data_IF_034592307085
#
_entry.id   IF_034592307085
#
_cell.length_a   1.000
_cell.length_b   1.000
_cell.length_c   1.000
_cell.angle_alpha   90.00
_cell.angle_beta   90.00
_cell.angle_gamma   90.00
#
_symmetry.space_group_name_H-M   'P 1'
#
loop_
_entity.id
_entity.type
_entity.pdbx_description
1 polymer ?
#
# COMPACT_ATOMS: atom_id res chain seq x y z
N UNK A 1 0.16 -50.31 109.77
CA UNK A 1 0.25 -48.93 109.20
C UNK A 1 1.43 -48.70 108.23
N UNK A 2 2.66 -48.73 108.20
CA UNK A 2 2.98 -48.03 106.96
C UNK A 2 3.18 -48.99 105.85
N UNK A 3 2.71 -50.56 105.81
CA UNK A 3 2.55 -50.70 104.47
C UNK A 3 1.56 -49.79 103.14
N UNK A 4 0.45 -49.43 104.27
CA UNK A 4 -0.82 -48.88 103.42
C UNK A 4 -0.03 -47.27 103.02
N UNK A 5 0.70 -47.02 104.00
CA UNK A 5 1.39 -45.78 103.68
C UNK A 5 2.35 -45.61 103.03
N UNK A 6 2.62 -46.49 102.73
CA UNK A 6 3.92 -46.44 101.41
C UNK A 6 3.21 -46.87 99.86
N UNK A 7 2.07 -48.13 99.99
CA UNK A 7 1.55 -48.31 98.87
C UNK A 7 0.28 -46.87 98.43
N UNK A 8 0.17 -45.97 99.24
CA UNK A 8 -0.59 -44.80 99.27
C UNK A 8 0.36 -43.72 98.64
N UNK A 9 1.43 -43.76 99.45
CA UNK A 9 2.46 -42.93 99.16
C UNK A 9 3.14 -43.04 97.45
N UNK A 10 3.00 -44.17 97.32
CA UNK A 10 3.30 -45.18 95.27
C UNK A 10 2.54 -44.82 94.72
N UNK A 11 1.13 -44.86 94.88
CA UNK A 11 -0.08 -44.46 94.10
C UNK A 11 -0.23 -42.86 94.26
N UNK A 12 -0.06 -42.25 94.96
CA UNK A 12 0.07 -40.69 94.33
C UNK A 12 1.19 -40.53 93.69
N UNK A 13 2.37 -41.12 93.82
CA UNK A 13 3.60 -40.58 93.10
C UNK A 13 3.35 -40.89 91.24
N UNK A 14 2.26 -42.50 91.24
CA UNK A 14 2.08 -42.75 90.12
C UNK A 14 1.07 -41.30 89.43
N UNK A 15 0.39 -41.03 90.20
CA UNK A 15 -0.83 -39.82 89.58
C UNK A 15 -0.19 -39.19 89.52
N UNK A 16 0.52 -38.24 90.28
CA UNK A 16 1.11 -37.24 89.84
C UNK A 16 1.96 -37.55 88.41
N UNK A 17 2.66 -38.54 88.28
CA UNK A 17 3.38 -39.25 87.16
C UNK A 17 2.43 -39.04 85.82
N UNK A 18 1.63 -39.07 86.04
CA UNK A 18 0.14 -39.20 84.72
C UNK A 18 -0.41 -37.88 84.85
N UNK A 19 -0.02 -37.30 85.58
CA UNK A 19 -1.00 -35.82 85.55
C UNK A 19 0.00 -35.55 84.80
N UNK A 20 1.79 -35.12 84.97
CA UNK A 20 2.85 -34.84 84.16
C UNK A 20 2.82 -35.60 82.51
N UNK A 21 2.93 -36.09 82.43
CA UNK A 21 2.56 -37.00 81.37
C UNK A 21 1.61 -36.17 80.19
N UNK A 22 0.05 -36.10 80.82
CA UNK A 22 -1.24 -35.69 80.56
C UNK A 22 -0.66 -34.11 80.22
N UNK A 23 -0.18 -33.50 80.96
CA UNK A 23 0.24 -32.19 80.96
C UNK A 23 1.31 -31.81 79.52
N UNK A 24 2.39 -33.14 79.61
CA UNK A 24 3.32 -32.97 78.53
C UNK A 24 2.57 -32.98 77.38
N UNK A 25 1.72 -33.91 76.97
CA UNK A 25 0.88 -34.65 75.76
C UNK A 25 0.21 -33.26 75.55
N UNK A 26 -0.58 -32.54 75.93
CA UNK A 26 -1.13 -31.26 76.09
C UNK A 26 -0.17 -30.04 75.44
N UNK A 27 0.82 -30.04 76.25
CA UNK A 27 1.54 -28.99 75.93
C UNK A 27 1.92 -29.29 74.32
N UNK A 28 2.56 -30.32 74.16
CA UNK A 28 3.30 -30.93 72.67
C UNK A 28 1.85 -31.03 71.67
N UNK A 29 0.76 -31.12 71.88
CA UNK A 29 -0.45 -31.38 71.25
C UNK A 29 -0.79 -29.75 70.93
N UNK A 30 -0.43 -28.70 71.86
CA UNK A 30 -0.99 -27.14 71.63
C UNK A 30 0.33 -26.36 70.72
N UNK A 31 1.52 -27.22 71.08
CA UNK A 31 2.62 -26.52 69.83
C UNK A 31 2.50 -27.01 68.43
N UNK A 32 2.00 -28.37 68.23
CA UNK A 32 1.84 -28.71 67.17
C UNK A 32 0.78 -27.97 65.98
N UNK A 33 -0.52 -28.08 67.02
CA UNK A 33 -1.71 -27.22 66.65
C UNK A 33 -1.30 -25.51 66.49
N UNK A 34 -0.12 -24.87 66.87
CA UNK A 34 0.18 -23.67 66.72
C UNK A 34 0.95 -23.62 65.29
N UNK A 35 1.73 -24.56 65.52
CA UNK A 35 2.77 -24.84 63.85
C UNK A 35 1.37 -25.05 63.09
N UNK A 36 1.15 -26.15 63.07
CA UNK A 36 -0.09 -26.37 61.77
C UNK A 36 -0.94 -24.90 61.47
N UNK A 37 -1.55 -24.38 62.44
CA UNK A 37 -2.08 -22.74 61.93
C UNK A 37 -0.85 -21.93 61.25
N UNK A 38 -0.07 -21.63 61.86
CA UNK A 38 1.28 -21.06 61.00
C UNK A 38 1.47 -21.70 59.76
N UNK A 39 1.14 -22.70 59.43
CA UNK A 39 1.50 -23.53 58.57
C UNK A 39 0.44 -23.44 56.96
N UNK A 40 -0.84 -23.34 57.57
CA UNK A 40 -1.82 -23.13 57.55
C UNK A 40 -2.52 -21.86 56.86
N UNK A 41 -1.60 -20.66 57.82
CA UNK A 41 -1.51 -19.53 57.77
C UNK A 41 -0.52 -19.03 56.66
N UNK A 42 0.73 -19.53 56.01
CA UNK A 42 1.78 -19.61 55.35
C UNK A 42 1.26 -19.81 54.20
N UNK A 43 0.63 -20.98 53.92
CA UNK A 43 -0.32 -21.82 52.82
C UNK A 43 -1.08 -20.53 52.08
N UNK A 44 -2.17 -20.50 53.07
CA UNK A 44 -2.83 -19.28 52.25
C UNK A 44 -2.56 -18.01 51.72
N UNK A 45 -1.18 -17.23 52.89
CA UNK A 45 -0.94 -16.37 52.41
C UNK A 45 -0.09 -16.37 50.47
N UNK A 46 0.78 -17.60 49.94
CA UNK A 46 1.17 -17.80 49.05
C UNK A 46 0.08 -18.43 48.10
N UNK A 47 -0.40 -18.91 48.22
CA UNK A 47 -1.90 -18.73 47.28
C UNK A 47 -2.21 -17.47 47.07
N UNK A 48 -2.26 -16.36 48.26
CA UNK A 48 -3.30 -15.53 47.72
C UNK A 48 -1.69 -14.01 46.94
N UNK A 49 -0.48 -14.49 47.20
CA UNK A 49 0.79 -13.57 46.52
C UNK A 49 0.49 -14.93 45.09
N UNK A 50 0.16 -16.07 45.17
CA UNK A 50 0.51 -16.57 43.68
C UNK A 50 -1.32 -16.35 42.74
N UNK A 51 -2.30 -15.75 43.27
CA UNK A 51 -3.12 -15.21 42.29
C UNK A 51 -2.88 -13.86 42.48
N UNK A 52 -2.25 -12.98 42.95
CA UNK A 52 -2.36 -11.46 42.58
C UNK A 52 -1.21 -11.81 41.30
N UNK A 53 -0.22 -12.62 41.17
CA UNK A 53 1.25 -12.81 40.59
C UNK A 53 0.39 -13.14 39.31
N UNK A 54 -0.32 -13.96 39.30
CA UNK A 54 -1.48 -14.53 37.66
C UNK A 54 -1.85 -13.49 37.23
N UNK A 55 -2.56 -12.79 38.30
CA UNK A 55 -3.26 -11.64 37.73
C UNK A 55 -2.63 -10.26 36.84
N UNK A 56 -1.30 -10.35 37.51
CA UNK A 56 -0.01 -9.35 37.20
C UNK A 56 0.17 -9.92 35.91
N UNK A 57 0.62 -11.33 35.17
CA UNK A 57 0.77 -12.51 34.09
C UNK A 57 -0.33 -11.73 32.81
N UNK A 58 -1.78 -11.94 33.65
CA UNK A 58 -2.81 -11.88 32.49
C UNK A 58 -3.17 -10.14 31.96
N UNK A 59 -2.52 -9.34 32.87
CA UNK A 59 -2.35 -7.60 32.77
C UNK A 59 -1.11 -7.54 31.53
N UNK A 60 0.10 -8.02 31.84
CA UNK A 60 1.27 -7.84 31.00
C UNK A 60 0.99 -8.83 29.73
N UNK A 61 0.33 -9.94 29.99
CA UNK A 61 0.03 -10.63 28.60
C UNK A 61 -1.35 -9.62 27.68
N UNK A 62 -1.94 -9.05 28.59
CA UNK A 62 -2.91 -7.97 27.64
C UNK A 62 -2.30 -7.12 26.65
N UNK A 63 -1.34 -6.52 27.68
CA UNK A 63 -0.36 -5.63 27.01
C UNK A 63 0.56 -5.60 26.07
N UNK A 64 0.57 -7.01 26.03
CA UNK A 64 1.86 -7.71 24.70
C UNK A 64 0.97 -7.65 23.84
N UNK A 65 -0.34 -8.39 24.24
CA UNK A 65 -1.06 -8.48 23.03
C UNK A 65 -1.66 -7.23 22.00
N UNK A 66 -1.91 -5.72 23.24
CA UNK A 66 -2.44 -4.75 22.81
C UNK A 66 -1.31 -4.36 21.60
N UNK A 67 0.29 -4.57 21.98
CA UNK A 67 1.25 -3.79 21.46
C UNK A 67 1.11 -4.71 19.57
N UNK A 68 1.43 -6.18 20.09
CA UNK A 68 1.30 -7.23 18.62
C UNK A 68 0.64 -6.39 17.58
N UNK A 69 -0.82 -6.06 18.36
CA UNK A 69 -1.78 -5.67 17.39
C UNK A 69 -1.45 -4.15 16.54
N UNK A 70 -0.91 -3.28 17.31
CA UNK A 70 -0.57 -2.08 17.06
C UNK A 70 0.69 -2.13 16.64
N UNK A 71 1.65 -2.85 16.31
CA UNK A 71 2.67 -2.94 15.45
C UNK A 71 2.19 -4.15 14.31
N UNK A 72 1.44 -5.06 13.95
CA UNK A 72 1.18 -5.58 12.77
C UNK A 72 0.31 -4.55 11.93
N UNK A 73 -0.73 -3.33 12.85
CA UNK A 73 -1.42 -2.32 12.03
C UNK A 73 -0.43 -1.43 11.53
N UNK A 74 0.65 -1.29 12.26
CA UNK A 74 1.48 -0.42 11.69
C UNK A 74 2.15 -0.88 10.75
N UNK A 75 2.82 -2.21 10.37
CA UNK A 75 2.84 -2.95 9.27
C UNK A 75 2.08 -2.76 8.14
N UNK A 76 0.84 -3.03 8.55
CA UNK A 76 -0.09 -3.24 7.03
C UNK A 76 -0.85 -1.27 6.85
N UNK A 77 0.05 -0.40 7.51
CA UNK A 77 -0.03 0.87 7.07
C UNK A 77 1.06 1.08 6.18
N UNK A 78 2.40 0.68 6.76
CA UNK A 78 3.26 0.61 5.90
C UNK A 78 3.55 -0.13 4.13
N UNK A 79 2.85 -0.96 4.22
CA UNK A 79 2.38 -1.67 3.02
C UNK A 79 1.84 -1.19 2.21
N UNK A 80 0.45 -0.38 2.77
CA UNK A 80 -0.15 0.52 1.92
C UNK A 80 0.46 1.40 1.57
N UNK A 81 1.25 2.47 2.38
CA UNK A 81 2.40 3.33 1.90
C UNK A 81 3.34 3.12 0.50
N UNK A 82 3.62 2.12 1.10
CA UNK A 82 4.38 1.57 -0.53
C UNK A 82 3.61 1.30 -1.25
N UNK A 83 3.04 0.34 -1.38
CA UNK A 83 1.40 0.74 -2.99
C UNK A 83 1.12 1.71 -3.39
N UNK A 84 0.93 2.76 -2.52
CA UNK A 84 0.61 4.15 -2.91
C UNK A 84 1.79 4.65 -3.50
N UNK A 85 2.73 5.08 -2.78
CA UNK A 85 3.72 5.39 -3.64
C UNK A 85 4.39 4.55 -4.79
N UNK A 86 4.20 3.16 -4.86
CA UNK A 86 4.50 3.13 -6.49
C UNK A 86 3.38 3.28 -7.52
N UNK A 87 2.00 3.38 -6.87
CA UNK A 87 0.86 3.47 -8.27
C UNK A 87 0.88 5.56 -8.26
N UNK A 88 1.84 6.49 -7.70
CA UNK A 88 1.91 7.61 -7.81
C UNK A 88 3.91 7.57 -8.85
N UNK A 89 4.54 6.82 -8.06
CA UNK A 89 5.41 6.59 -9.72
C UNK A 89 5.17 6.20 -10.60
N UNK A 90 4.39 5.23 -10.28
CA UNK A 90 3.96 4.60 -12.11
C UNK A 90 2.87 6.19 -12.69
N UNK A 91 2.17 6.61 -11.98
CA UNK A 91 0.88 7.82 -12.60
C UNK A 91 2.18 9.14 -13.10
N UNK A 92 3.16 9.30 -11.83
CA UNK A 92 3.80 10.74 -12.53
C UNK A 92 5.05 10.00 -13.71
N UNK A 93 5.12 8.51 -13.76
CA UNK A 93 6.07 8.18 -15.41
C UNK A 93 5.53 8.14 -16.47
N UNK A 94 3.81 8.32 -16.17
CA UNK A 94 2.90 8.00 -17.52
C UNK A 94 2.81 9.42 -17.96
N UNK A 95 2.45 10.52 -16.82
CA UNK A 95 2.22 11.65 -17.05
C UNK A 95 3.51 12.42 -17.58
N UNK A 96 5.33 11.95 -17.49
CA UNK A 96 6.25 12.55 -18.17
C UNK A 96 6.32 11.73 -19.93
N UNK A 97 5.83 10.78 -19.44
CA UNK A 97 5.76 10.40 -21.16
C UNK A 97 4.67 10.72 -22.19
N UNK A 98 3.74 11.06 -21.65
CA UNK A 98 2.38 12.06 -22.49
C UNK A 98 2.86 13.25 -22.31
N UNK A 99 3.56 13.82 -21.41
CA UNK A 99 4.02 15.43 -21.59
C UNK A 99 5.10 15.67 -22.79
N UNK A 100 6.25 14.35 -22.35
CA UNK A 100 7.12 14.16 -23.50
C UNK A 100 6.70 13.80 -24.96
N UNK A 101 5.40 13.00 -25.19
CA UNK A 101 4.92 12.95 -26.41
C UNK A 101 4.08 14.00 -26.90
N UNK A 102 3.44 14.60 -26.04
CA UNK A 102 2.91 15.98 -26.45
C UNK A 102 3.27 17.15 -26.72
N UNK A 103 4.87 17.18 -26.07
CA UNK A 103 5.94 18.24 -26.43
C UNK A 103 6.59 18.22 -27.81
N UNK A 104 6.87 16.97 -27.90
CA UNK A 104 6.94 16.44 -29.63
C UNK A 104 5.58 16.84 -30.78
N UNK A 105 4.70 16.79 -30.40
CA UNK A 105 3.57 16.76 -31.42
C UNK A 105 3.23 18.66 -31.16
N UNK A 106 3.72 19.08 -30.31
CA UNK A 106 3.44 20.76 -30.34
C UNK A 106 4.78 21.06 -31.36
N UNK A 107 5.74 20.83 -31.05
CA UNK A 107 7.17 21.47 -31.57
C UNK A 107 6.92 20.88 -33.69
N UNK A 108 6.42 19.23 -33.75
CA UNK A 108 6.14 18.99 -35.23
C UNK A 108 5.04 20.36 -35.74
N UNK A 109 4.21 20.59 -34.59
CA UNK A 109 2.91 21.54 -35.15
C UNK A 109 3.45 23.14 -35.50
N UNK A 110 4.57 23.21 -35.02
CA UNK A 110 5.14 24.99 -34.98
C UNK A 110 6.15 24.67 -36.12
N UNK A 111 7.17 23.44 -36.68
CA UNK A 111 7.90 23.38 -37.49
C UNK A 111 6.65 23.39 -38.90
N UNK A 112 5.92 22.56 -39.06
CA UNK A 112 4.49 22.78 -39.91
C UNK A 112 4.12 24.20 -39.83
N UNK A 113 3.56 25.33 -38.88
CA UNK A 113 3.34 26.54 -39.02
C UNK A 113 4.35 27.13 -39.62
N UNK A 114 5.75 27.33 -39.10
CA UNK A 114 6.71 27.90 -39.73
C UNK A 114 6.67 27.57 -41.68
N UNK A 115 6.50 26.63 -41.96
CA UNK A 115 7.06 26.00 -43.09
C UNK A 115 5.54 26.38 -43.75
N UNK A 116 4.36 26.68 -43.65
CA UNK A 116 3.01 27.04 -44.15
C UNK A 116 4.00 29.10 -44.56
N UNK A 117 3.57 29.19 -43.11
CA UNK A 117 4.43 31.06 -43.05
C UNK A 117 5.23 31.18 -44.27
N UNK A 118 6.35 30.62 -44.33
CA UNK A 118 7.55 30.66 -45.74
C UNK A 118 6.71 30.45 -46.71
N UNK A 119 6.24 29.23 -46.91
CA UNK A 119 4.98 29.35 -48.05
C UNK A 119 4.18 30.25 -48.90
N UNK A 120 3.56 30.67 -47.42
CA UNK A 120 2.44 32.22 -47.36
C UNK A 120 3.64 33.07 -48.02
N UNK A 121 4.61 33.67 -46.91
CA UNK A 121 5.57 34.33 -47.63
C UNK A 121 6.08 34.86 -48.81
N UNK A 122 6.40 32.87 -49.72
CA UNK A 122 6.52 33.14 -50.75
C UNK A 122 5.66 33.80 -52.14
N UNK A 123 4.16 32.81 -51.40
CA UNK A 123 2.83 33.35 -52.70
C UNK A 123 2.51 34.97 -52.90
N UNK A 124 3.20 35.44 -51.20
CA UNK A 124 2.59 36.92 -51.68
C UNK A 124 3.62 37.59 -52.25
N UNK A 125 4.93 37.54 -52.30
CA UNK A 125 5.94 37.87 -52.88
C UNK A 125 5.72 37.52 -54.14
N UNK A 126 5.40 36.75 -55.08
CA UNK A 126 5.08 35.87 -56.28
C UNK A 126 4.49 36.74 -56.84
N UNK A 127 2.75 37.63 -55.59
CA UNK A 127 1.64 37.75 -56.55
C UNK A 127 2.41 39.51 -56.44
N UNK A 128 2.47 40.12 -55.69
CA UNK A 128 3.57 41.39 -55.27
C UNK A 128 4.51 41.75 -56.75
N UNK A 129 5.03 40.61 -57.01
CA UNK A 129 5.67 40.54 -58.61
C UNK A 129 5.12 41.23 -60.04
N UNK A 130 3.99 39.70 -59.94
CA UNK A 130 3.37 39.87 -60.82
C UNK A 130 2.38 40.99 -60.54
N UNK A 131 1.35 41.72 -60.12
CA UNK A 131 0.85 42.90 -59.90
C UNK A 131 1.96 43.91 -60.18
N UNK A 132 3.59 44.15 -60.04
CA UNK A 132 4.45 44.88 -60.46
C UNK A 132 4.71 45.27 -61.65
N UNK A 133 4.63 44.04 -62.10
CA UNK A 133 4.91 43.27 -63.78
C UNK A 133 3.98 44.05 -64.59
N UNK A 134 2.79 43.66 -64.30
CA UNK A 134 1.23 43.73 -64.51
C UNK A 134 1.24 45.80 -65.12
N UNK A 135 1.78 46.10 -63.50
CA UNK A 135 1.61 47.80 -63.97
C UNK A 135 2.76 48.28 -64.64
N UNK A 136 3.85 47.39 -64.89
CA UNK A 136 4.61 48.03 -66.03
C UNK A 136 4.31 47.84 -67.37
N UNK A 137 4.17 46.74 -67.47
CA UNK A 137 2.83 45.87 -69.02
C UNK A 137 2.13 47.47 -69.25
N UNK A 138 1.33 47.19 -68.23
CA UNK A 138 0.52 48.73 -68.83
C UNK A 138 0.68 49.98 -69.34
N UNK A 139 2.16 50.08 -68.24
CA UNK A 139 2.83 51.45 -68.67
C UNK A 139 3.11 51.53 -69.69
N UNK A 140 4.06 50.36 -70.39
CA UNK A 140 4.60 50.07 -71.60
C UNK A 140 3.58 49.93 -72.46
N UNK A 141 2.27 49.82 -72.49
CA UNK A 141 1.30 49.33 -73.41
C UNK A 141 0.85 51.07 -73.87
N UNK A 142 0.41 52.12 -72.30
CA UNK A 142 0.14 53.15 -72.32
C UNK A 142 0.81 54.23 -73.28
N UNK A 143 2.59 53.58 -73.42
CA UNK A 143 3.57 54.76 -73.81
C UNK A 143 3.17 53.94 -75.58
N UNK A 144 2.90 53.19 -75.55
CA UNK A 144 2.26 52.61 -77.27
C UNK A 144 1.50 53.36 -77.89
N UNK A 145 0.18 53.14 -77.27
CA UNK A 145 -0.92 53.74 -77.62
C UNK A 145 -0.96 55.05 -77.61
N UNK A 146 -0.33 55.95 -77.18
CA UNK A 146 0.23 57.44 -77.43
C UNK A 146 0.63 57.69 -78.63
N UNK A 147 1.12 57.17 -79.18
CA UNK A 147 2.08 57.02 -80.46
C UNK A 147 1.13 56.82 -81.68
N UNK A 148 -0.12 56.13 -81.81
CA UNK A 148 -0.67 56.20 -83.43
C UNK A 148 -2.26 55.90 -82.77
N UNK A 149 -3.16 56.32 -83.81
CA UNK A 149 -4.67 56.57 -83.92
C UNK A 149 -5.05 54.95 -84.30
N UNK A 150 -6.14 54.95 -84.07
CA UNK A 150 -7.06 53.53 -84.28
C UNK A 150 -7.41 53.54 -85.55
N UNK A 151 -6.25 52.45 -85.93
CA UNK A 151 -7.52 51.71 -87.77
C UNK A 151 -8.12 50.12 -87.34
N UNK A 152 -9.37 50.02 -87.58
CA UNK A 152 -10.48 49.05 -87.42
C UNK A 152 -9.81 48.84 -89.06
N UNK A 153 -10.52 47.23 -88.71
CA UNK A 153 -10.65 46.33 -90.26
C UNK A 153 -9.42 45.62 -91.01
N UNK A 154 -9.04 44.77 -91.43
CA UNK A 154 -9.29 44.45 -92.59
C UNK A 154 -9.04 42.41 -92.19
N UNK A 155 -10.82 41.93 -92.43
CA UNK A 155 -10.74 40.70 -92.69
C UNK A 155 -10.12 39.72 -93.52
N UNK A 156 -9.28 38.68 -93.16
CA UNK A 156 -9.68 37.43 -94.12
C UNK A 156 -9.41 36.02 -93.57
N UNK A 157 -10.39 35.84 -93.36
CA UNK A 157 -10.26 33.61 -93.01
C UNK A 157 -9.45 33.06 -94.27
N UNK A 158 -8.98 32.44 -93.95
CA UNK A 158 -9.23 30.73 -94.74
C UNK A 158 -8.73 29.71 -93.89
N UNK A 159 -9.63 29.04 -93.91
CA UNK A 159 -9.43 27.37 -94.19
C UNK A 159 -8.50 26.74 -92.97
N UNK A 160 -9.05 26.02 -92.21
CA UNK A 160 -9.08 24.57 -91.65
C UNK A 160 -8.22 23.45 -91.47
N UNK A 161 -7.97 22.38 -90.94
CA UNK A 161 -7.05 22.06 -89.79
C UNK A 161 -6.42 20.91 -89.88
N UNK A 162 -4.93 20.41 -89.45
CA UNK A 162 -4.53 19.42 -89.61
C UNK A 162 -3.23 19.34 -89.90
N UNK A 163 -2.27 19.93 -89.12
CA UNK A 163 -1.19 19.14 -88.96
C UNK A 163 -0.61 19.06 -87.76
N UNK A 164 -0.42 17.59 -86.69
CA UNK A 164 -0.08 17.38 -85.85
C UNK A 164 0.71 18.44 -85.02
N UNK A 165 0.90 18.54 -83.37
CA UNK A 165 1.97 19.32 -82.72
C UNK A 165 3.07 18.70 -82.99
N UNK A 166 4.26 18.93 -83.42
CA UNK A 166 5.45 18.32 -83.45
C UNK A 166 5.68 17.99 -82.05
N UNK A 167 5.54 16.58 -81.61
CA UNK A 167 6.00 16.71 -80.54
C UNK A 167 7.67 16.96 -79.66
N UNK A 168 7.64 18.32 -79.53
CA UNK A 168 8.78 19.09 -78.88
C UNK A 168 9.44 18.24 -77.67
N UNK A 169 10.60 17.70 -77.99
CA UNK A 169 11.27 16.85 -77.03
C UNK A 169 11.42 17.29 -75.70
N UNK A 170 10.73 18.33 -75.22
CA UNK A 170 10.38 19.16 -73.86
C UNK A 170 9.40 18.78 -72.92
N UNK A 171 8.25 18.14 -73.33
CA UNK A 171 7.22 17.39 -72.52
C UNK A 171 7.22 15.55 -71.91
N UNK A 172 9.28 15.38 -71.86
CA UNK A 172 9.62 14.62 -71.04
C UNK A 172 9.80 15.02 -70.17
N UNK A 173 10.06 16.44 -69.36
CA UNK A 173 10.79 16.62 -67.72
C UNK A 173 9.32 16.91 -67.44
N UNK A 174 8.24 17.02 -67.63
CA UNK A 174 7.04 17.28 -66.83
C UNK A 174 6.64 15.61 -66.37
N UNK A 175 6.83 15.13 -64.86
CA UNK A 175 6.64 13.76 -64.73
C UNK A 175 5.17 13.33 -65.59
N UNK A 176 5.64 12.35 -66.19
CA UNK A 176 3.99 11.56 -66.54
C UNK A 176 3.43 10.92 -65.60
N UNK A 177 2.47 11.20 -65.60
CA UNK A 177 1.53 11.03 -64.91
C UNK A 177 1.48 9.80 -64.60
N UNK A 178 1.88 9.27 -63.73
CA UNK A 178 1.78 7.49 -63.51
C UNK A 178 0.20 7.16 -63.86
N UNK A 179 0.09 5.95 -64.63
CA UNK A 179 -0.96 5.45 -64.59
C UNK A 179 -1.97 5.34 -63.61
N UNK A 180 -3.40 6.12 -63.72
CA UNK A 180 -4.04 6.12 -62.42
C UNK A 180 -4.22 4.56 -62.01
N UNK A 181 -3.63 3.93 -62.45
CA UNK A 181 -3.78 1.87 -61.71
C UNK A 181 -2.46 2.11 -60.93
N UNK A 182 -1.36 3.07 -61.69
CA UNK A 182 0.15 2.52 -60.63
C UNK A 182 0.13 3.14 -59.15
N UNK A 183 -0.89 4.21 -59.53
CA UNK A 183 -0.85 4.97 -58.67
C UNK A 183 -1.89 4.27 -57.37
N UNK A 184 -2.99 3.44 -57.94
CA UNK A 184 -4.18 3.16 -57.00
C UNK A 184 -2.96 1.41 -56.48
N UNK A 185 -2.80 0.43 -57.68
CA UNK A 185 -1.76 -0.19 -57.20
C UNK A 185 -0.77 -0.20 -55.68
N UNK A 186 -0.19 1.48 -56.08
CA UNK A 186 0.66 1.70 -54.66
C UNK A 186 0.20 1.76 -53.00
N UNK A 187 -0.81 2.37 -53.97
CA UNK A 187 -1.99 2.74 -52.50
C UNK A 187 -2.13 1.05 -51.86
N UNK A 188 -2.73 0.71 -52.17
CA UNK A 188 -3.12 -0.92 -52.40
C UNK A 188 -1.86 -2.11 -51.61
N UNK A 189 -0.73 -1.89 -52.27
CA UNK A 189 0.60 -2.12 -51.38
C UNK A 189 0.44 -1.30 -50.35
N UNK A 190 0.70 -0.19 -50.02
CA UNK A 190 0.79 0.31 -49.00
C UNK A 190 -0.31 -0.01 -48.03
N UNK A 191 -1.83 -0.20 -48.08
CA UNK A 191 -2.49 -0.56 -47.17
C UNK A 191 -2.46 -2.54 -46.78
N UNK A 192 -2.06 -3.26 -47.92
CA UNK A 192 -1.37 -4.74 -47.32
C UNK A 192 0.04 -4.50 -46.62
N UNK A 193 0.70 -3.72 -46.96
CA UNK A 193 1.60 -3.48 -45.95
C UNK A 193 0.97 -3.04 -44.48
N UNK A 194 0.68 -2.13 -44.50
CA UNK A 194 0.16 -1.44 -43.15
C UNK A 194 -0.69 -2.71 -42.37
N UNK A 195 -2.17 -3.53 -43.13
CA UNK A 195 -2.88 -4.69 -42.63
C UNK A 195 -1.73 -5.68 -42.19
N UNK A 196 -0.38 -6.18 -42.69
CA UNK A 196 0.23 -7.22 -42.39
C UNK A 196 0.83 -6.64 -41.36
N UNK A 197 1.49 -5.35 -40.82
CA UNK A 197 2.00 -5.06 -39.60
C UNK A 197 0.84 -5.01 -38.07
N UNK A 198 -0.62 -4.71 -38.62
CA UNK A 198 -1.42 -4.70 -38.05
C UNK A 198 -1.75 -6.16 -37.07
N UNK A 199 -1.78 -6.92 -38.46
CA UNK A 199 -2.11 -8.48 -37.98
C UNK A 199 -1.41 -9.09 -36.99
N UNK A 200 0.44 -8.39 -37.57
CA UNK A 200 1.19 -9.23 -36.58
C UNK A 200 1.26 -8.28 -34.96
N UNK A 201 1.01 -7.24 -35.06
CA UNK A 201 0.54 -6.19 -33.52
C UNK A 201 -0.89 -7.26 -32.89
N UNK A 202 -1.85 -7.72 -33.47
CA UNK A 202 -3.38 -8.01 -33.18
C UNK A 202 -2.90 -9.44 -32.58
N UNK A 203 -1.81 -10.60 -33.32
CA UNK A 203 -1.29 -11.80 -33.09
C UNK A 203 -0.79 -11.71 -31.86
N UNK A 204 0.19 -10.58 -31.77
CA UNK A 204 0.92 -10.57 -30.49
C UNK A 204 0.12 -10.04 -29.45
N UNK A 205 -0.67 -9.12 -29.14
CA UNK A 205 -1.79 -8.81 -28.29
C UNK A 205 -2.82 -9.80 -27.83
N UNK A 206 -3.05 -10.64 -28.63
CA UNK A 206 -3.68 -12.19 -28.59
C UNK A 206 -3.01 -12.79 -27.69
N UNK A 207 -1.64 -13.14 -28.39
CA UNK A 207 -0.98 -14.40 -27.43
C UNK A 207 -0.47 -13.56 -25.94
N UNK A 208 -0.07 -11.91 -25.73
CA UNK A 208 -0.37 -11.49 -24.26
C UNK A 208 -1.36 -12.26 -23.68
N UNK A 209 -2.74 -11.94 -23.84
CA UNK A 209 -3.83 -11.77 -23.31
C UNK A 209 -4.55 -13.28 -23.07
N UNK A 210 -3.86 -14.50 -24.19
CA UNK A 210 -4.02 -15.81 -24.04
C UNK A 210 -2.69 -16.10 -22.70
N UNK A 211 -1.62 -15.56 -22.32
CA UNK A 211 -0.90 -15.69 -21.31
C UNK A 211 -1.77 -15.15 -20.19
N UNK A 212 -2.35 -13.78 -19.94
CA UNK A 212 -2.89 -13.36 -18.90
C UNK A 212 -4.01 -14.15 -18.43
N UNK A 213 -4.97 -14.68 -19.50
CA UNK A 213 -6.17 -15.46 -19.28
C UNK A 213 -5.60 -16.80 -18.56
N UNK A 214 -4.68 -17.29 -18.63
CA UNK A 214 -4.16 -18.72 -18.38
C UNK A 214 -3.82 -18.33 -17.11
N UNK A 215 -2.88 -17.40 -17.00
CA UNK A 215 -2.68 -17.29 -15.23
C UNK A 215 -3.92 -16.40 -14.15
N UNK A 216 -4.74 -15.60 -14.67
CA UNK A 216 -6.27 -15.81 -14.19
C UNK A 216 -6.69 -16.92 -13.63
N UNK A 217 -6.82 -18.49 -14.88
CA UNK A 217 -7.64 -19.30 -14.66
C UNK A 217 -6.77 -20.03 -13.74
N UNK A 218 -5.27 -19.80 -13.43
CA UNK A 218 -4.71 -21.08 -12.32
C UNK A 218 -5.11 -19.89 -11.02
N UNK A 219 -4.79 -19.24 -11.46
CA UNK A 219 -5.24 -18.19 -9.72
C UNK A 219 -6.38 -18.43 -9.32
N UNK A 220 -7.45 -18.43 -9.69
CA UNK A 220 -9.07 -18.80 -9.98
C UNK A 220 -8.99 -20.17 -9.03
N UNK A 221 -8.00 -21.29 -10.10
CA UNK A 221 -8.00 -22.45 -9.37
C UNK A 221 -7.84 -22.82 -7.82
N UNK A 222 -6.76 -21.82 -7.73
CA UNK A 222 -6.47 -22.07 -6.64
C UNK A 222 -6.84 -20.94 -5.43
N UNK A 223 -7.62 -20.31 -5.89
CA UNK A 223 -8.56 -19.77 -5.10
C UNK A 223 -9.73 -20.31 -4.56
N UNK A 224 -10.56 -21.27 -5.52
CA UNK A 224 -11.29 -22.67 -5.49
C UNK A 224 -10.37 -23.52 -4.01
N UNK A 225 -9.70 -23.92 -4.60
CA UNK A 225 -8.71 -25.24 -3.74
C UNK A 225 -8.72 -24.53 -2.25
N UNK A 226 -8.10 -23.59 -2.07
CA UNK A 226 -8.43 -22.68 -0.64
C UNK A 226 -9.52 -22.16 -0.23
N UNK A 227 -10.77 -22.31 -0.82
CA UNK A 227 -12.00 -21.88 -0.16
C UNK A 227 -12.31 -23.34 -0.28
N UNK A 228 -12.32 -24.52 -0.76
CA UNK A 228 -12.65 -25.90 -0.73
C UNK A 228 -11.99 -26.23 0.92
N UNK A 229 -10.56 -26.17 0.62
CA UNK A 229 -9.77 -26.34 2.38
C UNK A 229 -10.69 -25.73 3.40
N UNK A 230 -10.61 -24.06 3.38
CA UNK A 230 -11.60 -23.31 4.31
C UNK A 230 -13.00 -23.98 4.53
N UNK A 231 -13.53 -24.65 4.16
CA UNK A 231 -15.06 -25.28 3.99
C UNK A 231 -14.62 -25.85 5.10
N UNK A 232 -13.68 -27.13 4.42
CA UNK A 232 -13.33 -28.18 5.13
C UNK A 232 -12.72 -28.50 6.32
N UNK A 233 -11.98 -27.14 7.05
CA UNK A 233 -11.80 -26.57 8.44
C UNK A 233 -12.98 -26.18 8.87
N UNK A 234 -13.76 -25.88 8.35
CA UNK A 234 -15.48 -25.02 8.76
C UNK A 234 -16.57 -25.69 9.18
N UNK A 235 -16.27 -27.10 8.57
CA UNK A 235 -16.90 -28.01 8.75
C UNK A 235 -16.42 -28.98 10.15
N UNK A 236 -15.25 -29.21 10.26
CA UNK A 236 -14.34 -29.88 11.48
C UNK A 236 -14.95 -29.03 12.62
N UNK A 237 -14.67 -27.69 12.82
CA UNK A 237 -15.00 -27.01 13.95
C UNK A 237 -16.09 -27.06 14.10
N UNK A 238 -17.30 -27.17 13.02
CA UNK A 238 -18.80 -27.21 13.66
C UNK A 238 -18.36 -28.17 14.51
N UNK A 239 -17.76 -29.47 13.49
CA UNK A 239 -18.45 -30.89 14.04
C UNK A 239 -17.71 -31.03 15.29
N UNK A 240 -16.28 -30.47 16.21
CA UNK A 240 -16.05 -30.43 17.17
C UNK A 240 -16.82 -29.49 18.25
N UNK A 241 -17.90 -27.93 17.84
CA UNK A 241 -18.06 -27.37 18.68
C UNK A 241 -19.94 -28.36 18.95
N UNK A 242 -19.98 -29.22 18.14
CA UNK A 242 -21.24 -29.89 18.47
C UNK A 242 -20.93 -30.92 19.40
N UNK A 243 -19.58 -31.41 19.59
CA UNK A 243 -19.01 -32.53 20.25
C UNK A 243 -18.88 -32.22 21.73
N UNK A 244 -18.43 -30.69 21.93
CA UNK A 244 -18.00 -29.66 22.75
C UNK A 244 -19.32 -29.51 23.32
N UNK A 245 -20.49 -29.20 22.85
CA UNK A 245 -21.82 -29.01 23.08
C UNK A 245 -22.63 -30.06 23.55
N UNK A 246 -22.43 -31.36 23.47
CA UNK A 246 -22.77 -32.69 23.48
C UNK A 246 -22.01 -33.21 24.62
N UNK A 247 -20.69 -32.65 24.85
CA UNK A 247 -19.86 -33.03 26.35
C UNK A 247 -20.78 -31.84 27.67
N UNK A 248 -20.56 -30.90 27.37
CA UNK A 248 -21.03 -29.70 27.87
C UNK A 248 -22.70 -30.41 28.64
N UNK A 249 -23.46 -30.39 27.68
CA UNK A 249 -25.04 -31.44 28.18
C UNK A 249 -24.39 -32.49 29.03
N UNK A 250 -23.35 -33.74 28.95
CA UNK A 250 -23.35 -34.27 29.54
C UNK A 250 -22.78 -34.38 30.91
N UNK A 251 -21.68 -33.23 31.14
CA UNK A 251 -20.93 -32.47 32.22
C UNK A 251 -22.09 -32.26 33.20
N UNK A 252 -23.22 -31.54 32.61
CA UNK A 252 -24.55 -30.83 33.16
C UNK A 252 -25.40 -31.92 34.20
N UNK A 253 -25.54 -32.74 33.45
CA UNK A 253 -26.46 -33.89 33.42
C UNK A 253 -25.47 -35.13 34.61
N UNK A 254 -24.39 -34.76 34.94
CA UNK A 254 -23.29 -35.90 35.33
C UNK A 254 -22.44 -35.57 36.88
N UNK A 255 -22.93 -36.11 38.01
CA UNK A 255 -22.04 -35.36 38.88
C UNK A 255 -21.18 -36.05 38.92
N UNK A 256 -19.54 -35.07 38.90
CA UNK A 256 -18.19 -35.64 38.82
C UNK A 256 -17.69 -36.20 39.62
N UNK A 257 -18.24 -36.12 40.77
CA UNK A 257 -17.57 -37.18 42.31
C UNK A 257 -18.22 -38.80 42.36
N UNK A 258 -19.46 -39.01 42.09
CA UNK A 258 -20.08 -40.08 42.35
C UNK A 258 -20.70 -40.41 40.88
N UNK A 259 -20.42 -40.04 39.49
CA UNK A 259 -21.02 -40.80 38.30
C UNK A 259 -22.58 -40.51 37.77
N UNK A 260 -23.36 -40.61 39.38
CA UNK A 260 -24.84 -40.50 38.80
C UNK A 260 -25.45 -39.13 37.98
N UNK A 261 -26.61 -39.27 37.62
CA UNK A 261 -27.50 -38.62 37.02
C UNK A 261 -27.82 -37.17 38.05
N UNK A 262 -27.53 -35.95 37.66
CA UNK A 262 -28.16 -34.80 38.34
C UNK A 262 -29.75 -34.69 38.41
N UNK A 263 -30.06 -34.98 39.03
CA UNK A 263 -31.96 -34.54 39.08
C UNK A 263 -31.77 -33.17 39.04
N UNK A 264 -32.62 -32.57 38.34
CA UNK A 264 -33.22 -31.05 38.66
C UNK A 264 -34.09 -30.92 39.41
N UNK A 265 -33.20 -30.79 41.13
CA UNK A 265 -33.91 -30.32 42.28
C UNK A 265 -34.15 -28.74 42.11
N UNK A 266 -35.07 -28.03 41.45
CA UNK A 266 -35.42 -26.32 41.70
C UNK A 266 -35.80 -26.15 40.45
N UNK A 267 -37.18 -25.26 40.35
CA UNK A 267 -37.88 -24.72 39.24
C UNK A 267 -36.62 -23.77 38.50
N UNK A 268 -36.31 -23.31 37.19
CA UNK A 268 -35.39 -23.06 36.51
C UNK A 268 -35.92 -21.53 36.68
N UNK A 269 -36.02 -20.79 37.50
CA UNK A 269 -36.65 -19.34 37.37
C UNK A 269 -36.33 -17.90 38.41
N UNK A 270 -34.68 -18.42 39.51
CA UNK A 270 -34.24 -18.02 40.35
C UNK A 270 -33.13 -17.24 39.96
N UNK A 271 -31.96 -18.13 39.49
CA UNK A 271 -30.22 -18.06 39.22
C UNK A 271 -30.18 -18.37 37.59
N UNK A 272 -30.28 -17.27 36.41
CA UNK A 272 -29.88 -17.56 35.92
C UNK A 272 -30.62 -16.62 34.53
N UNK A 273 -29.92 -15.34 35.16
CA UNK A 273 -29.54 -13.76 34.40
C UNK A 273 -28.76 -14.59 33.45
N UNK A 274 -29.08 -15.12 32.00
CA UNK A 274 -28.88 -14.81 30.39
C UNK A 274 -27.42 -14.19 30.64
N UNK A 275 -26.32 -14.66 30.60
CA UNK A 275 -25.31 -13.51 30.12
C UNK A 275 -25.51 -14.08 28.59
N UNK A 276 -25.89 -12.91 28.52
CA UNK A 276 -26.11 -12.64 26.63
C UNK A 276 -24.79 -12.95 25.83
N UNK A 277 -24.80 -13.86 25.63
CA UNK A 277 -23.36 -14.58 24.74
C UNK A 277 -23.86 -13.60 22.95
N UNK A 278 -23.09 -12.56 22.88
CA UNK A 278 -23.10 -12.07 21.52
C UNK A 278 -22.77 -12.99 19.99
N UNK A 279 -23.40 -13.57 19.77
CA UNK A 279 -23.54 -14.93 18.98
C UNK A 279 -24.40 -13.51 18.17
N UNK A 280 -23.92 -13.36 16.77
CA UNK A 280 -24.26 -12.45 15.84
C UNK A 280 -24.72 -13.54 14.86
N UNK A 281 -26.51 -13.53 14.79
CA UNK A 281 -27.16 -13.84 13.77
C UNK A 281 -26.96 -13.49 12.86
N UNK A 282 -26.54 -13.61 11.79
CA UNK A 282 -26.67 -13.14 10.10
C UNK A 282 -27.90 -13.47 9.53
N UNK A 283 -28.69 -11.85 9.61
CA UNK A 283 -29.91 -12.07 8.75
C UNK A 283 -30.15 -10.61 8.25
N UNK A 284 -28.97 -10.40 7.83
CA UNK A 284 -28.53 -9.31 6.82
C UNK A 284 -29.53 -9.43 5.45
N UNK A 285 -30.78 -8.98 5.22
CA UNK A 285 -31.49 -8.53 4.15
C UNK A 285 -30.99 -7.49 3.48
N UNK A 286 -29.58 -7.26 2.74
CA UNK A 286 -29.49 -6.02 2.48
C UNK A 286 -29.56 -5.50 1.41
N UNK A 287 -30.22 -4.02 1.20
CA UNK A 287 -30.30 -3.42 0.25
C UNK A 287 -29.93 -2.43 -0.43
N UNK A 288 -29.52 -2.45 -1.35
CA UNK A 288 -28.09 -2.01 -2.60
C UNK A 288 -29.05 -0.22 -2.56
N UNK A 289 -28.85 0.90 -2.18
CA UNK A 289 -28.97 1.68 -2.83
C UNK A 289 -27.77 2.39 -3.65
N UNK A 290 -28.09 2.97 -4.65
CA UNK A 290 -27.13 3.83 -5.44
C UNK A 290 -27.02 5.00 -5.33
N UNK A 291 -25.45 6.16 -4.76
CA UNK A 291 -25.37 7.25 -5.21
C UNK A 291 -25.61 7.95 -6.35
N UNK A 292 -26.00 9.16 -6.69
CA UNK A 292 -26.77 9.76 -8.12
C UNK A 292 -24.60 10.03 -8.81
N UNK A 293 -23.29 9.81 -7.79
CA UNK A 293 -22.19 10.10 -8.30
C UNK A 293 -21.47 8.62 -8.68
N UNK A 294 -22.53 7.64 -8.84
CA UNK A 294 -21.81 6.09 -9.19
C UNK A 294 -21.70 5.28 -8.09
N UNK A 295 -21.50 5.72 -7.08
CA UNK A 295 -21.34 4.54 -6.25
C UNK A 295 -22.20 3.79 -5.42
N UNK A 296 -22.21 2.57 -4.80
CA UNK A 296 -22.85 1.96 -4.16
C UNK A 296 -22.28 1.69 -2.83
N UNK A 297 -23.25 1.82 -2.12
CA UNK A 297 -22.96 1.83 -0.56
C UNK A 297 -23.97 0.46 0.27
N UNK A 298 -22.96 -0.75 1.10
CA UNK A 298 -23.79 -1.71 1.34
C UNK A 298 -23.64 -1.25 3.19
N UNK A 299 -24.53 -1.34 3.70
CA UNK A 299 -24.82 -1.32 5.49
C UNK A 299 -25.97 -1.92 5.36
N UNK A 300 -25.77 -2.59 6.84
CA UNK A 300 -27.30 -3.26 7.54
C UNK A 300 -27.78 -1.50 8.51
N UNK A 301 -28.74 -2.35 8.51
CA UNK A 301 -29.83 -1.07 8.94
C UNK A 301 -29.70 -0.87 10.85
N UNK A 302 -28.98 -1.72 10.95
CA UNK A 302 -29.13 -1.36 13.11
C UNK A 302 -27.95 -0.74 13.57
N UNK A 303 -26.97 -0.47 12.96
CA UNK A 303 -25.69 0.63 13.69
C UNK A 303 -25.87 1.32 14.03
N UNK A 304 -27.21 2.33 12.85
CA UNK A 304 -27.70 3.84 12.79
C UNK A 304 -28.45 4.02 13.89
N UNK A 305 -29.18 3.30 14.30
CA UNK A 305 -30.19 3.60 15.33
C UNK A 305 -30.52 3.47 16.30
N UNK A 306 -29.11 2.88 17.22
CA UNK A 306 -29.14 2.13 18.26
C UNK A 306 -28.28 3.45 19.03
N UNK A 307 -26.85 4.40 18.11
CA UNK A 307 -26.38 5.65 18.69
C UNK A 307 -27.02 7.25 18.53
N UNK A 308 -28.23 6.82 18.26
CA UNK A 308 -28.72 7.66 18.01
C UNK A 308 -30.33 8.24 19.09
N UNK A 309 -30.48 6.97 20.16
CA UNK A 309 -31.22 6.60 21.07
C UNK A 309 -30.72 7.11 22.52
N UNK A 310 -29.56 6.12 22.48
CA UNK A 310 -28.53 6.22 23.89
C UNK A 310 -28.30 7.72 24.07
N UNK A 311 -27.68 8.83 22.80
CA UNK A 311 -28.11 10.11 23.41
C UNK A 311 -29.10 10.98 23.49
N UNK A 312 -30.21 11.14 23.16
CA UNK A 312 -31.44 11.34 23.60
C UNK A 312 -32.33 11.26 24.53
N UNK A 313 -31.37 10.15 25.71
CA UNK A 313 -32.41 9.80 27.12
C UNK A 313 -32.10 10.68 28.19
N UNK A 314 -30.37 11.35 28.01
CA UNK A 314 -29.60 12.05 28.59
C UNK A 314 -29.63 13.47 28.71
N UNK A 315 -30.28 13.88 28.13
CA UNK A 315 -30.36 15.96 27.72
C UNK A 315 -32.28 16.21 27.66
N UNK A 316 -32.92 15.89 28.38
CA UNK A 316 -34.63 16.67 28.08
C UNK A 316 -34.25 17.50 29.39
N UNK A 317 -33.97 18.62 29.16
CA UNK A 317 -33.83 19.57 30.09
C UNK A 317 -33.49 21.29 29.53
N UNK A 318 -34.39 21.65 29.41
CA UNK A 318 -34.74 23.05 28.72
C UNK A 318 -34.58 23.53 27.06
N UNK A 319 -35.72 23.16 25.91
CA UNK A 319 -35.53 23.83 24.89
C UNK A 319 -34.81 25.17 24.32
N UNK A 320 -34.03 25.12 23.66
CA UNK A 320 -34.74 25.85 22.77
C UNK A 320 -33.81 24.94 21.40
N UNK A 321 -34.68 24.57 20.08
CA UNK A 321 -34.59 24.33 18.51
C UNK A 321 -33.10 24.95 18.31
N UNK A 322 -31.91 24.72 17.73
CA UNK A 322 -31.15 25.15 16.58
C UNK A 322 -30.33 23.48 16.26
N UNK A 323 -31.08 22.95 14.92
CA UNK A 323 -30.30 21.94 14.51
C UNK A 323 -29.16 22.16 14.16
N UNK A 324 -28.02 22.45 15.10
CA UNK A 324 -26.60 22.75 14.66
C UNK A 324 -26.33 21.02 14.13
N UNK A 325 -26.25 21.02 13.01
CA UNK A 325 -25.50 19.58 12.91
C UNK A 325 -24.01 19.66 13.21
N UNK A 326 -23.64 18.60 13.67
CA UNK A 326 -22.62 17.62 14.14
C UNK A 326 -21.36 18.21 13.42
N UNK A 327 -21.30 18.96 12.29
CA UNK A 327 -20.36 19.31 11.82
C UNK A 327 -20.15 20.51 12.03
N UNK A 328 -20.95 21.33 12.42
CA UNK A 328 -21.29 22.98 12.56
C UNK A 328 -20.42 22.61 14.24
N UNK A 329 -21.08 22.13 15.01
CA UNK A 329 -20.21 22.22 16.27
C UNK A 329 -19.18 21.77 16.43
N UNK A 330 -18.83 20.65 15.49
CA UNK A 330 -17.08 20.39 15.35
C UNK A 330 -16.40 21.60 15.10
N UNK A 331 -16.62 22.36 13.91
CA UNK A 331 -16.27 23.17 12.95
C UNK A 331 -16.17 24.67 14.60
N UNK A 332 -17.01 24.75 15.40
CA UNK A 332 -17.09 25.92 16.21
C UNK A 332 -15.87 25.58 16.99
N UNK A 333 -16.10 23.75 17.81
CA UNK A 333 -14.67 23.69 18.39
C UNK A 333 -13.62 23.86 17.45
N UNK A 334 -13.50 23.39 16.88
CA UNK A 334 -11.90 23.55 15.64
C UNK A 334 -11.66 25.03 15.83
N UNK A 335 -12.40 26.45 15.26
CA UNK A 335 -12.23 27.22 15.77
C UNK A 335 -11.82 27.87 16.92
N UNK A 336 -12.63 27.53 17.50
CA UNK A 336 -12.33 27.87 19.35
C UNK A 336 -10.94 27.26 19.47
N UNK A 337 -10.59 26.19 19.52
CA UNK A 337 -9.25 25.48 19.38
C UNK A 337 -8.07 26.00 18.96
N UNK A 338 -8.10 26.39 17.52
CA UNK A 338 -6.97 27.65 17.04
C UNK A 338 -7.02 28.82 17.66
N UNK A 339 -8.28 29.41 17.83
CA UNK A 339 -7.87 30.79 18.50
C UNK A 339 -7.28 30.69 19.96
N UNK A 340 -7.32 29.46 20.79
CA UNK A 340 -6.38 29.28 21.80
C UNK A 340 -5.04 29.11 21.66
N UNK A 341 -4.81 28.20 20.42
CA UNK A 341 -3.72 28.03 20.03
C UNK A 341 -2.98 29.47 19.50
N UNK A 342 -3.56 30.12 18.55
CA UNK A 342 -3.35 31.50 18.63
C UNK A 342 -2.92 32.77 19.88
N UNK A 343 -3.75 32.60 20.62
CA UNK A 343 -3.61 33.00 22.08
C UNK A 343 -2.48 32.58 22.87
N UNK A 344 -2.11 31.40 22.46
CA UNK A 344 -1.02 30.71 23.55
C UNK A 344 0.17 31.41 22.45
N UNK A 345 0.10 31.51 21.82
CA UNK A 345 1.69 31.71 20.56
C UNK A 345 1.76 33.16 20.71
N UNK A 346 0.56 34.13 20.59
CA UNK A 346 0.37 35.53 21.36
C UNK A 346 1.49 35.51 22.41
N UNK A 347 0.88 34.99 23.30
CA UNK A 347 1.63 35.09 24.78
C UNK A 347 2.95 34.79 24.90
N UNK A 348 3.29 33.38 24.25
CA UNK A 348 4.67 33.50 24.26
C UNK A 348 5.72 34.38 23.44
N UNK A 349 5.20 35.17 22.38
CA UNK A 349 6.12 36.10 22.05
C UNK A 349 5.73 37.56 22.34
N UNK A 350 4.84 37.71 23.38
CA UNK A 350 4.46 39.07 24.37
C UNK A 350 5.74 39.11 25.38
N UNK A 351 6.32 38.14 25.79
CA UNK A 351 6.97 37.87 27.12
C UNK A 351 8.30 38.93 26.80
N UNK A 352 8.19 40.04 27.19
CA UNK A 352 9.13 40.72 27.70
C UNK A 352 10.76 40.37 28.46
N UNK A 353 11.74 39.75 28.01
CA UNK A 353 12.79 39.73 28.75
C UNK A 353 13.48 41.00 29.50
N UNK A 354 12.87 40.46 31.25
CA UNK A 354 13.57 41.50 32.57
C UNK A 354 13.95 40.10 33.23
N UNK A 355 15.04 40.28 33.67
CA UNK A 355 15.29 39.34 34.81
C UNK A 355 15.18 39.69 36.11
N UNK A 356 15.19 38.78 37.26
CA UNK A 356 16.01 38.57 38.35
C UNK A 356 15.97 37.24 38.83
N UNK A 357 16.92 37.02 39.79
CA UNK A 357 17.43 35.42 40.28
C UNK A 357 15.89 35.08 40.95
N UNK A 358 15.66 33.51 41.25
CA UNK A 358 15.52 32.66 42.24
C UNK A 358 15.06 31.03 41.52
N UNK A 359 15.65 30.42 42.64
CA UNK A 359 15.33 28.74 42.60
C UNK A 359 14.83 28.37 40.92
N UNK A 360 15.12 27.52 40.09
CA UNK A 360 14.48 26.99 39.13
C UNK A 360 14.95 25.50 39.07
N UNK A 361 13.93 24.81 38.82
CA UNK A 361 14.42 22.62 39.48
C UNK A 361 15.02 22.60 38.31
N UNK A 362 15.59 21.76 38.62
CA UNK A 362 16.53 20.58 37.25
C UNK A 362 14.96 20.26 36.25
N UNK A 363 13.91 19.85 36.02
CA UNK A 363 13.40 19.65 35.22
C UNK A 363 13.25 20.58 33.43
N UNK A 364 13.64 21.54 33.98
CA UNK A 364 13.73 22.69 32.76
C UNK A 364 15.05 22.92 31.84
N UNK A 365 16.07 21.95 32.23
CA UNK A 365 17.06 21.87 31.17
C UNK A 365 16.62 20.51 30.13
N UNK A 366 15.55 19.57 30.56
CA UNK A 366 15.15 19.07 29.57
C UNK A 366 14.48 19.14 28.91
N UNK A 367 13.79 20.18 28.50
CA UNK A 367 12.81 20.95 27.91
C UNK A 367 13.65 22.12 27.07
N UNK A 368 14.58 22.68 27.47
CA UNK A 368 15.63 23.46 26.50
C UNK A 368 16.47 23.05 25.62
N UNK A 369 16.63 21.61 25.75
CA UNK A 369 17.39 20.89 24.83
C UNK A 369 16.50 20.20 23.86
N UNK A 370 15.73 20.08 23.77
CA UNK A 370 14.37 19.43 22.70
C UNK A 370 13.98 21.01 22.29
N UNK A 371 14.23 21.89 22.67
CA UNK A 371 13.43 23.37 21.56
C UNK A 371 14.96 24.00 20.99
N UNK A 372 15.84 23.70 21.05
CA UNK A 372 17.27 23.57 20.03
C UNK A 372 16.83 22.93 18.73
N UNK A 373 16.37 21.62 19.11
CA UNK A 373 16.38 20.90 17.39
C UNK A 373 15.34 21.42 17.01
N UNK A 374 14.16 21.63 17.61
CA UNK A 374 13.07 22.33 16.78
C UNK A 374 13.60 23.84 16.11
N UNK A 375 14.20 25.01 16.86
CA UNK A 375 14.41 25.66 16.34
C UNK A 375 15.45 25.68 15.49
N UNK A 376 16.13 24.77 15.04
CA UNK A 376 17.33 24.52 13.76
C UNK A 376 16.65 23.91 12.68
N UNK A 377 15.22 23.43 12.67
CA UNK A 377 14.33 22.66 11.77
C UNK A 377 13.51 24.19 11.09
N UNK A 378 12.76 24.71 12.01
CA UNK A 378 11.87 26.12 11.75
C UNK A 378 12.93 26.77 10.64
N UNK A 379 14.41 27.22 11.80
CA UNK A 379 14.86 28.16 10.48
C UNK A 379 15.40 28.15 9.28
N UNK A 380 15.98 26.08 9.28
CA UNK A 380 16.28 25.39 8.01
C UNK A 380 14.69 25.35 7.25
N UNK A 381 13.74 25.50 7.19
CA UNK A 381 12.80 25.56 6.29
C UNK A 381 12.12 26.87 5.86
N UNK A 382 12.68 27.83 6.95
CA UNK A 382 12.80 29.55 6.39
C UNK A 382 13.60 29.85 5.23
N UNK A 383 14.37 29.41 5.43
CA UNK A 383 15.62 29.47 4.70
C UNK A 383 15.86 29.34 3.27
N UNK A 384 14.66 27.71 3.22
CA UNK A 384 14.43 27.00 2.07
C UNK A 384 13.37 27.48 0.87
N UNK A 385 12.82 28.64 1.57
CA UNK A 385 11.31 28.71 1.08
C UNK A 385 11.91 30.01 0.15
N UNK A 386 13.03 31.13 0.66
CA UNK A 386 13.47 31.94 0.27
C UNK A 386 14.30 32.23 -0.57
N UNK A 387 14.44 31.21 -1.71
CA UNK A 387 15.32 31.07 -2.68
C UNK A 387 15.46 31.05 -3.91
N UNK A 388 14.14 30.45 -4.24
CA UNK A 388 13.34 30.51 -5.60
C UNK A 388 12.80 31.98 -6.21
N UNK A 389 13.90 32.66 -6.60
CA UNK A 389 13.80 34.37 -7.23
C UNK A 389 15.19 34.37 -7.74
N UNK A 390 15.60 34.67 -9.14
CA UNK A 390 16.48 34.83 -9.67
C UNK A 390 18.44 34.27 -9.41
N UNK A 391 18.39 34.32 -10.90
CA UNK A 391 20.06 34.80 -11.58
C UNK A 391 21.21 35.10 -10.39
N UNK A 392 22.25 34.08 -10.67
CA UNK A 392 23.60 34.85 -11.28
C UNK A 392 24.36 34.93 -9.88
N UNK A 393 25.67 33.96 -10.19
CA UNK A 393 26.95 34.65 -9.88
C UNK A 393 27.03 34.46 -8.37
N UNK A 394 28.11 33.92 -7.97
CA UNK A 394 29.23 33.34 -7.18
C UNK A 394 29.78 33.54 -5.51
N UNK A 395 29.86 32.64 -5.11
CA UNK A 395 30.17 32.62 -3.21
C UNK A 395 29.32 32.76 -2.61
N UNK A 396 28.78 30.91 -2.24
CA UNK A 396 28.12 30.86 -1.25
C UNK A 396 28.57 28.97 -1.06
N UNK A 397 29.17 29.01 -0.01
CA UNK A 397 30.05 27.92 0.41
C UNK A 397 28.90 26.58 0.53
N UNK A 398 28.94 25.90 -0.26
CA UNK A 398 28.08 24.26 -0.08
C UNK A 398 27.63 23.76 0.99
N UNK A 399 26.73 23.60 1.52
CA UNK A 399 26.11 22.89 2.68
C UNK A 399 26.81 22.08 3.37
N UNK A 400 27.09 21.59 4.95
CA UNK A 400 27.65 20.87 5.47
C UNK A 400 27.54 19.36 4.81
N UNK A 401 26.57 19.15 4.28
CA UNK A 401 26.50 17.69 3.89
C UNK A 401 27.26 17.17 2.67
N UNK A 402 27.51 18.40 1.51
CA UNK A 402 28.47 17.44 0.76
C UNK A 402 29.67 17.70 1.13
N UNK A 403 30.11 17.99 2.26
CA UNK A 403 31.66 17.47 2.61
C UNK A 403 31.29 15.97 3.07
N UNK A 404 30.15 15.95 3.65
CA UNK A 404 30.03 14.62 4.14
C UNK A 404 29.74 13.85 3.28
N UNK A 405 28.83 13.84 1.67
CA UNK A 405 29.03 13.20 0.71
C UNK A 405 30.73 13.12 -0.02
N UNK A 406 31.28 14.35 0.00
CA UNK A 406 32.40 14.18 -0.61
C UNK A 406 33.31 12.75 0.15
N UNK A 407 33.38 12.98 1.50
CA UNK A 407 34.40 11.88 2.57
C UNK A 407 33.59 10.59 2.39
N UNK A 408 32.50 10.38 2.36
CA UNK A 408 31.98 9.31 1.61
C UNK A 408 31.97 8.79 0.38
N UNK A 409 31.86 9.15 -0.57
CA UNK A 409 32.50 9.08 -1.94
C UNK A 409 33.98 8.70 -1.69
N UNK A 410 35.16 9.52 -1.30
CA UNK A 410 36.33 9.34 -1.48
C UNK A 410 36.72 7.69 -0.28
N UNK A 411 35.93 7.95 0.75
CA UNK A 411 35.95 6.17 2.09
C UNK A 411 35.57 5.49 0.31
N UNK A 412 34.35 5.44 -0.26
CA UNK A 412 34.19 3.90 -1.10
C UNK A 412 35.01 4.02 -2.27
N UNK A 413 35.81 4.72 -2.68
CA UNK A 413 37.00 4.87 -3.72
C UNK A 413 38.04 4.69 -3.45
N UNK A 414 38.53 4.60 -2.11
CA UNK A 414 39.34 3.89 -1.15
C UNK A 414 39.03 2.72 -1.26
N UNK A 415 37.89 2.28 -0.47
CA UNK A 415 37.64 0.89 -0.40
C UNK A 415 37.72 0.01 -1.42
N UNK A 416 37.32 0.69 -2.53
CA UNK A 416 37.33 -0.17 -4.07
C UNK A 416 38.44 0.08 -4.87
N UNK A 417 39.46 0.68 -4.39
CA UNK A 417 41.17 0.76 -4.71
C UNK A 417 41.92 -0.12 -3.69
N UNK A 418 41.66 -0.48 -2.04
CA UNK A 418 42.46 -1.33 -1.09
C UNK A 418 41.77 -2.86 -1.61
N UNK A 419 40.32 -2.82 -1.64
CA UNK A 419 40.28 -4.29 -2.45
C UNK A 419 41.21 -4.88 -3.70
N UNK A 420 41.90 -4.24 -3.88
CA UNK A 420 42.81 -4.69 -5.34
C UNK A 420 44.12 -4.38 -4.90
N UNK A 421 45.09 -5.15 -4.09
CA UNK A 421 46.21 -5.60 -4.61
C UNK A 421 46.86 -7.29 -4.07
N UNK A 422 47.36 -7.50 -4.63
CA UNK A 422 47.73 -9.18 -4.83
C UNK A 422 47.09 -10.52 -5.52
N UNK A 423 47.73 -10.56 -6.48
CA UNK A 423 48.36 -12.01 -6.76
C UNK A 423 48.31 -11.53 -8.84
N UNK A 424 49.84 -11.06 -8.71
CA UNK A 424 50.52 -11.84 -9.88
C UNK A 424 51.01 -12.77 -9.56
N UNK A 425 51.62 -13.90 -10.27
CA UNK A 425 52.66 -14.76 -10.67
C UNK A 425 53.03 -14.36 -12.00
N UNK A 426 54.80 -14.07 -12.14
CA UNK A 426 55.28 -14.16 -13.43
C UNK A 426 55.56 -15.67 -14.25
N UNK A 427 55.62 -15.90 -14.95
CA UNK A 427 55.42 -16.44 -16.20
C UNK A 427 56.15 -18.24 -15.98
N UNK A 428 56.05 -19.32 -16.55
CA UNK A 428 56.97 -20.31 -16.47
C UNK A 428 56.45 -21.31 -17.41
N UNK A 429 56.93 -21.72 -18.28
CA UNK A 429 57.28 -23.30 -19.32
C UNK A 429 55.95 -23.98 -19.77
N UNK A 430 55.94 -24.30 -20.66
CA UNK A 430 55.59 -24.75 -21.92
C UNK A 430 56.02 -25.87 -21.50
N UNK A 431 55.36 -26.96 -21.51
CA UNK A 431 56.00 -28.79 -21.77
C UNK A 431 54.60 -29.45 -21.30
N UNK A 432 53.92 -30.02 -22.01
CA UNK A 432 54.00 -31.27 -23.44
C UNK A 432 53.47 -32.42 -23.48
N UNK A 433 53.07 -32.95 -23.82
CA UNK A 433 52.69 -33.84 -24.01
C UNK A 433 50.96 -35.28 -23.21
N UNK A 434 50.03 -35.59 -23.57
CA UNK A 434 49.33 -36.49 -24.61
C UNK A 434 48.49 -37.63 -24.13
N UNK A 435 47.59 -37.75 -24.47
CA UNK A 435 46.64 -38.83 -24.50
C UNK A 435 46.91 -39.57 -23.53
N UNK A 436 45.28 -39.96 -23.11
CA UNK A 436 44.19 -41.35 -24.13
C UNK A 436 43.31 -41.71 -22.95
N UNK A 437 41.96 -41.67 -23.49
CA UNK A 437 40.80 -42.98 -23.31
C UNK A 437 41.05 -43.93 -22.19
N UNK A 438 39.56 -44.19 -21.64
CA UNK A 438 38.82 -45.22 -21.10
C UNK A 438 38.88 -46.26 -19.69
N UNK A 439 38.01 -46.66 -19.36
CA UNK A 439 36.67 -46.94 -19.39
C UNK A 439 36.69 -48.43 -18.54
N UNK A 440 35.41 -48.24 -17.76
CA UNK A 440 34.98 -49.41 -17.13
C UNK A 440 34.06 -48.75 -15.75
N UNK A 441 32.55 -49.09 -15.26
CA UNK A 441 31.52 -50.35 -16.14
C UNK A 441 30.40 -50.16 -15.15
N UNK A 442 29.77 -49.92 -15.09
CA UNK A 442 28.30 -50.63 -14.87
C UNK A 442 27.72 -50.61 -13.84
N UNK A 443 26.36 -51.49 -13.75
CA UNK A 443 24.68 -50.72 -13.40
C UNK A 443 24.02 -51.73 -13.06
N UNK A 444 22.57 -51.04 -12.73
CA UNK A 444 21.25 -51.63 -11.80
C UNK A 444 20.51 -50.77 -12.36
N UNK A 445 19.72 -50.76 -13.43
CA UNK A 445 18.15 -51.70 -13.82
C UNK A 445 17.03 -51.22 -13.49
N UNK A 446 15.99 -50.69 -14.41
CA UNK A 446 14.62 -50.12 -14.29
C UNK A 446 13.98 -51.90 -14.04
N UNK A 447 12.38 -51.40 -14.20
CA UNK A 447 11.56 -51.54 -15.14
C UNK A 447 10.53 -50.29 -15.37
N UNK A 448 10.01 -50.13 -16.64
CA UNK A 448 8.66 -49.44 -17.65
C UNK A 448 8.02 -50.92 -17.73
N UNK A 449 6.27 -50.46 -17.56
CA UNK A 449 5.52 -51.48 -18.17
C UNK A 449 4.51 -50.99 -19.19
N UNK A 450 4.64 -51.72 -20.27
CA UNK A 450 3.94 -50.75 -21.77
C UNK A 450 2.44 -51.90 -21.42
N UNK A 451 1.44 -50.99 -21.90
CA UNK A 451 0.51 -52.01 -22.50
C UNK A 451 -0.24 -51.02 -23.13
N UNK A 452 -0.63 -51.07 -24.29
CA UNK A 452 -1.58 -50.57 -25.39
C UNK A 452 -2.54 -51.64 -25.41
N UNK A 453 -3.70 -51.06 -26.23
CA UNK A 453 -4.05 -50.82 -27.69
C UNK A 453 -5.14 -50.33 -27.88
N UNK A 454 -5.25 -49.40 -29.13
CA UNK A 454 -5.64 -49.28 -29.88
C UNK A 454 -7.52 -48.65 -29.83
N UNK A 455 -8.15 -47.61 -30.07
CA UNK A 455 -9.02 -47.33 -31.28
C UNK A 455 -9.07 -46.49 -31.90
N UNK A 456 -9.81 -46.74 -33.11
CA UNK A 456 -9.93 -45.73 -34.49
C UNK A 456 -11.28 -44.95 -34.41
N UNK A 457 -10.96 -43.76 -35.63
CA UNK A 457 -12.84 -43.58 -35.56
C UNK A 457 -12.94 -42.01 -35.04
N UNK A 458 -13.17 -40.99 -35.92
CA UNK A 458 -13.77 -40.66 -37.13
C UNK A 458 -13.86 -38.98 -37.01
N UNK A 459 -14.21 -38.50 -38.24
CA UNK A 459 -14.69 -37.39 -38.43
C UNK A 459 -14.55 -35.36 -38.32
N UNK A 460 -14.78 -35.60 -39.58
CA UNK A 460 -15.29 -33.54 -39.71
C UNK A 460 -13.87 -32.62 -39.47
#
# INVERSE_FOLDING_TARGET
MEFISRVNSELDEEEHSYENDLQLAAEIGKALLENNKELESQTVHLQTINAEQAQELDFLNKQLEALRQVNESRMRIYEELDKNVQDLEKTNQRLVTDHRADKQRIETLQEELVNIEVRNGELQTKVEELLTAERQREKAERRKTMSVPSLHDINYEDFYPTSFPSWSHNQFKQGLHLNPYETEIRKLQDTVRNLKTQQVIEKRKREDFEIEVAVLIQDNQNLEAKVEELEKRLMDTNKLEAELKQLQLRSEKVCRRCGNEIKPCLPAGVLGKEVEHDEPQMTSEGKVARLEDGGSVYGSNESIHKVLMETREQLSGNGVQSNVSILSELESQYYALCQKYESLLQHKLRRPRSGTDFDEDEADRNFRVSHKEVQTLLVNLHRCVEVNTDVGDSTTSPPPYRSLFKDIFATLRKSRIEESPEQQPAPTANQGSQQSKSATGTPITTPITEDNPMTKSAHA
#
